data_IF_557136989176
#
_entry.id   IF_557136989176
#
_cell.length_a   1.000
_cell.length_b   1.000
_cell.length_c   1.000
_cell.angle_alpha   90.00
_cell.angle_beta   90.00
_cell.angle_gamma   90.00
#
_symmetry.space_group_name_H-M   'P 1'
#
loop_
_entity.id
_entity.type
_entity.pdbx_description
1 polymer ?
#
# COMPACT_ATOMS: atom_id res chain seq x y z
N UNK A 1 -33.17 -13.83 3.81
CA UNK A 1 -33.41 -12.47 3.22
C UNK A 1 -34.43 -12.05 4.61
N UNK A 2 -34.83 -11.42 5.57
CA UNK A 2 -35.82 -10.67 6.20
C UNK A 2 -35.97 -8.85 6.01
N UNK A 3 -37.05 -9.29 4.84
CA UNK A 3 -37.46 -7.82 4.33
C UNK A 3 -38.68 -7.35 5.82
N UNK A 4 -38.31 -6.36 6.36
CA UNK A 4 -39.11 -5.66 7.34
C UNK A 4 -39.60 -4.49 6.37
N UNK A 5 -41.20 -4.51 6.10
CA UNK A 5 -41.25 -3.50 5.32
C UNK A 5 -42.10 -2.29 6.19
N UNK A 6 -41.43 -1.01 6.38
CA UNK A 6 -41.92 0.16 6.34
C UNK A 6 -41.87 1.12 5.50
N UNK A 7 -42.65 2.07 5.26
CA UNK A 7 -42.63 2.90 3.94
C UNK A 7 -42.03 3.58 3.75
N UNK A 8 -41.13 3.70 2.57
CA UNK A 8 -40.66 4.74 2.01
C UNK A 8 -39.35 4.89 1.93
N UNK A 9 -38.33 4.22 2.72
CA UNK A 9 -36.68 4.40 3.11
C UNK A 9 -36.50 2.96 2.62
N UNK A 10 -35.52 2.72 1.26
CA UNK A 10 -34.95 1.71 1.41
C UNK A 10 -33.19 1.62 1.91
N UNK A 11 -33.42 1.93 3.20
CA UNK A 11 -32.27 1.67 4.02
C UNK A 11 -31.18 0.20 3.96
N UNK A 12 -30.35 0.37 3.00
CA UNK A 12 -29.43 -0.40 2.46
C UNK A 12 -28.26 -0.56 3.90
N UNK A 13 -28.90 -1.55 4.42
CA UNK A 13 -27.78 -2.16 5.67
C UNK A 13 -26.52 -2.59 5.12
N UNK A 14 -25.39 -1.96 5.11
CA UNK A 14 -24.19 -2.69 4.94
C UNK A 14 -24.04 -3.62 5.99
N UNK A 15 -24.91 -4.92 5.50
CA UNK A 15 -24.85 -6.25 5.95
C UNK A 15 -23.57 -6.96 6.25
N UNK A 16 -22.19 -5.78 6.72
CA UNK A 16 -21.55 -6.98 6.81
C UNK A 16 -20.03 -6.41 7.41
N UNK A 17 -20.41 -6.37 8.85
CA UNK A 17 -18.93 -6.75 10.00
C UNK A 17 -18.51 -7.09 9.11
N UNK A 18 -17.71 -7.79 7.82
CA UNK A 18 -16.75 -8.27 7.57
C UNK A 18 -17.28 -8.08 5.95
N UNK A 19 -17.58 -6.63 5.33
CA UNK A 19 -17.58 -6.70 3.59
C UNK A 19 -16.01 -7.21 2.87
N UNK A 20 -16.05 -7.88 2.62
CA UNK A 20 -14.78 -8.07 1.49
C UNK A 20 -15.51 -7.70 0.22
N UNK A 21 -13.81 -6.56 -0.52
CA UNK A 21 -13.86 -6.08 -2.18
C UNK A 21 -12.35 -6.73 -2.54
N UNK A 22 -13.12 -7.38 -3.71
CA UNK A 22 -12.26 -8.00 -4.54
C UNK A 22 -12.01 -7.08 -5.72
N UNK A 23 -10.77 -6.60 -6.02
CA UNK A 23 -10.21 -5.61 -7.01
C UNK A 23 -9.84 -6.50 -8.07
N UNK A 24 -9.65 -6.15 -9.42
CA UNK A 24 -9.19 -6.80 -10.28
C UNK A 24 -8.36 -5.97 -10.96
N UNK A 25 -7.17 -5.73 -10.17
CA UNK A 25 -5.76 -4.78 -10.80
C UNK A 25 -4.52 -5.11 -11.62
N UNK A 26 -4.75 -4.83 -12.72
CA UNK A 26 -3.65 -4.23 -13.53
C UNK A 26 -2.82 -3.55 -13.51
N UNK A 27 -1.52 -3.50 -13.72
CA UNK A 27 -0.53 -2.74 -13.82
C UNK A 27 0.97 -2.50 -14.65
N UNK A 28 0.71 -1.83 -15.92
CA UNK A 28 1.51 -1.67 -16.36
C UNK A 28 2.57 -0.77 -16.79
N UNK A 29 3.81 -0.60 -17.37
CA UNK A 29 4.60 0.93 -17.08
C UNK A 29 4.76 1.06 -18.74
N UNK A 30 5.71 1.89 -18.59
CA UNK A 30 6.49 2.69 -19.73
C UNK A 30 7.30 3.70 -20.05
N UNK A 31 8.32 3.83 -20.50
CA UNK A 31 9.32 5.22 -21.01
C UNK A 31 9.79 5.82 -21.67
N UNK A 32 8.95 5.48 -22.84
CA UNK A 32 8.48 6.79 -23.78
C UNK A 32 7.07 6.44 -23.90
N UNK A 33 6.46 7.83 -24.20
CA UNK A 33 5.28 8.77 -24.15
C UNK A 33 4.66 7.60 -25.49
N UNK A 34 5.50 7.43 -26.30
CA UNK A 34 4.92 6.84 -27.99
C UNK A 34 4.63 4.68 -27.83
N UNK A 35 5.71 4.82 -26.29
CA UNK A 35 5.73 2.83 -26.87
C UNK A 35 4.37 2.33 -26.19
N UNK A 36 3.74 1.14 -26.40
CA UNK A 36 2.80 0.76 -26.22
C UNK A 36 3.13 -0.20 -24.23
N UNK A 37 2.64 0.03 -23.97
CA UNK A 37 2.30 -0.28 -22.37
C UNK A 37 2.62 -1.64 -22.11
N UNK A 38 3.97 -1.68 -21.26
CA UNK A 38 4.22 -3.16 -20.95
C UNK A 38 3.51 -3.72 -19.55
N UNK A 39 3.18 -5.14 -19.56
CA UNK A 39 2.12 -5.17 -18.20
C UNK A 39 2.82 -6.03 -17.47
N UNK A 40 3.19 -5.33 -16.30
CA UNK A 40 3.98 -5.72 -14.80
C UNK A 40 3.31 -7.04 -13.59
N UNK A 41 2.21 -6.22 -13.91
CA UNK A 41 1.42 -7.70 -13.02
C UNK A 41 0.04 -7.41 -12.94
N UNK A 42 -0.85 -8.33 -13.02
CA UNK A 42 -2.09 -8.45 -12.73
C UNK A 42 -2.72 -9.88 -11.96
N UNK A 43 -3.81 -8.79 -11.13
CA UNK A 43 -4.27 -9.70 -9.86
C UNK A 43 -5.11 -9.29 -9.09
N UNK A 44 -6.09 -10.82 -8.59
CA UNK A 44 -7.08 -9.76 -8.14
C UNK A 44 -6.86 -10.33 -6.48
N UNK A 45 -7.17 -9.08 -6.22
CA UNK A 45 -6.48 -8.38 -4.82
C UNK A 45 -7.95 -8.18 -4.01
N UNK A 46 -8.31 -9.63 -3.12
CA UNK A 46 -9.03 -9.24 -1.94
C UNK A 46 -8.74 -8.58 -0.85
N UNK A 47 -9.57 -7.66 -0.42
CA UNK A 47 -9.39 -6.45 0.88
C UNK A 47 -10.56 -6.80 1.69
N UNK A 48 -10.66 -6.79 2.89
CA UNK A 48 -11.19 -6.48 3.95
C UNK A 48 -12.05 -4.99 3.92
N UNK A 49 -12.76 -4.85 3.87
CA UNK A 49 -13.43 -3.08 4.35
C UNK A 49 -13.66 -3.06 6.12
N UNK A 50 -12.86 -2.08 6.86
CA UNK A 50 -13.45 -1.56 7.96
C UNK A 50 -13.59 -0.08 7.52
N UNK A 51 -15.54 -0.25 7.88
CA UNK A 51 -15.89 0.91 7.69
C UNK A 51 -16.94 1.32 8.36
N UNK A 52 -16.79 2.59 9.60
CA UNK A 52 -17.96 3.26 10.25
C UNK A 52 -18.68 4.02 9.56
N UNK A 53 -19.55 4.33 10.05
CA UNK A 53 -21.12 5.16 10.14
C UNK A 53 -21.35 5.95 11.10
N UNK A 54 -20.71 7.02 11.85
CA UNK A 54 -20.69 8.17 12.66
C UNK A 54 -22.03 8.94 13.05
N UNK A 55 -22.59 9.03 11.43
CA UNK A 55 -24.43 9.75 11.35
C UNK A 55 -25.21 8.50 12.20
N UNK A 56 -25.93 9.38 12.37
CA UNK A 56 -27.36 8.38 12.64
C UNK A 56 -28.43 8.05 11.57
N UNK A 57 -28.81 7.55 11.50
CA UNK A 57 -29.45 6.02 10.22
C UNK A 57 -30.52 6.83 10.21
N UNK A 58 -30.39 8.14 9.42
CA UNK A 58 -31.91 9.02 9.45
C UNK A 58 -31.39 9.45 7.99
N UNK A 59 -33.17 9.70 7.37
CA UNK A 59 -32.80 10.04 5.80
C UNK A 59 -32.40 11.09 5.74
N UNK A 60 -32.34 12.31 6.60
CA UNK A 60 -31.48 13.46 6.74
C UNK A 60 -29.77 13.54 6.24
N UNK A 61 -29.29 11.84 7.11
CA UNK A 61 -27.88 11.45 6.52
C UNK A 61 -27.65 10.05 5.64
N UNK A 62 -28.88 10.16 4.49
CA UNK A 62 -28.68 9.47 3.71
C UNK A 62 -27.68 10.20 2.19
N UNK A 63 -27.00 9.50 1.92
CA UNK A 63 -25.59 10.06 0.66
C UNK A 63 -24.46 10.88 1.52
N UNK A 64 -24.21 10.17 3.11
CA UNK A 64 -22.84 10.98 4.04
C UNK A 64 -21.88 9.71 3.17
N UNK A 65 -20.74 9.72 3.14
CA UNK A 65 -19.38 9.44 3.11
C UNK A 65 -19.58 8.27 4.40
N UNK A 66 -19.32 6.90 4.46
CA UNK A 66 -18.80 6.45 5.44
C UNK A 66 -17.12 6.58 5.53
N UNK A 67 -16.74 6.49 6.68
CA UNK A 67 -15.10 6.65 7.38
C UNK A 67 -14.34 5.09 7.41
N UNK A 68 -13.91 5.17 6.03
CA UNK A 68 -13.19 3.40 5.88
C UNK A 68 -11.23 3.56 6.38
N UNK A 69 -11.02 2.43 7.19
CA UNK A 69 -9.83 2.79 7.44
C UNK A 69 -8.50 2.55 5.64
N UNK A 70 -7.68 3.25 6.15
CA UNK A 70 -6.76 3.02 4.66
C UNK A 70 -6.17 1.70 4.39
N UNK A 71 -6.80 1.00 2.95
CA UNK A 71 -6.43 -0.13 2.40
C UNK A 71 -4.74 -0.29 2.25
N UNK A 72 -3.79 -1.12 2.67
CA UNK A 72 -2.68 -1.71 1.88
C UNK A 72 -2.87 -1.92 0.33
N UNK A 73 -2.35 -1.06 -0.45
CA UNK A 73 -2.93 -1.61 -1.63
C UNK A 73 -1.51 -2.81 -2.34
N UNK A 74 -0.60 -1.78 -2.64
CA UNK A 74 0.95 -2.58 -3.18
C UNK A 74 1.62 -1.48 -2.97
N UNK A 75 3.12 -2.20 -2.90
CA UNK A 75 4.23 -1.45 -2.80
C UNK A 75 5.58 -2.60 -3.83
N UNK A 76 5.91 -1.48 -4.76
CA UNK A 76 6.98 -1.91 -5.40
C UNK A 76 8.28 -1.35 -4.93
N UNK A 77 9.00 -2.63 -5.14
CA UNK A 77 10.58 -2.29 -4.38
C UNK A 77 11.43 -1.13 -5.44
N UNK A 78 11.40 -0.73 -6.30
CA UNK A 78 11.67 0.58 -7.13
C UNK A 78 10.85 0.88 -7.88
N UNK A 79 11.47 2.21 -8.35
CA UNK A 79 10.61 2.96 -9.54
C UNK A 79 11.73 2.96 -10.49
N UNK A 80 11.71 1.59 -11.45
CA UNK A 80 12.48 1.01 -12.48
C UNK A 80 12.22 2.08 -13.68
N UNK A 81 10.58 2.52 -13.56
CA UNK A 81 10.48 3.09 -15.19
C UNK A 81 9.72 4.77 -14.83
N UNK A 82 9.59 5.06 -16.07
CA UNK A 82 9.21 6.45 -16.23
C UNK A 82 7.83 6.64 -15.56
N UNK A 83 6.82 5.93 -16.39
CA UNK A 83 5.31 6.11 -16.45
C UNK A 83 4.79 4.50 -15.66
N UNK A 84 3.80 4.62 -15.13
CA UNK A 84 2.95 3.60 -14.63
C UNK A 84 1.39 3.65 -14.67
N UNK A 85 0.84 3.16 -15.63
CA UNK A 85 -0.75 2.87 -16.04
C UNK A 85 -1.00 1.57 -14.58
N UNK A 86 -2.33 1.93 -13.75
CA UNK A 86 -2.70 1.43 -12.56
C UNK A 86 -4.56 1.34 -13.16
N UNK A 87 -4.76 0.40 -13.69
CA UNK A 87 -6.02 0.29 -13.82
C UNK A 87 -6.79 -0.82 -12.63
N UNK A 88 -7.99 -0.30 -12.34
CA UNK A 88 -8.55 -1.26 -10.84
C UNK A 88 -9.96 -1.25 -11.52
N UNK A 89 -10.42 -2.46 -11.73
CA UNK A 89 -11.85 -2.86 -11.83
C UNK A 89 -12.51 -3.74 -10.92
N UNK A 90 -13.80 -3.62 -10.28
CA UNK A 90 -14.30 -4.26 -9.86
C UNK A 90 -15.49 -5.27 -10.24
N UNK A 91 -15.02 -6.38 -10.24
CA UNK A 91 -16.21 -7.13 -10.85
C UNK A 91 -17.39 -7.90 -9.69
N UNK A 92 -18.67 -7.55 -10.19
CA UNK A 92 -19.34 -8.01 -9.50
C UNK A 92 -19.96 -9.26 -10.05
N UNK A 93 -20.09 -10.81 -8.66
CA UNK A 93 -20.59 -11.35 -9.19
C UNK A 93 -21.63 -12.21 -8.14
N UNK A 94 -23.21 -12.41 -8.49
CA UNK A 94 -23.80 -12.81 -7.61
C UNK A 94 -23.74 -13.81 -7.08
N UNK A 95 -23.45 -14.68 -8.07
CA UNK A 95 -23.47 -16.56 -8.01
C UNK A 95 -22.14 -16.74 -7.39
N UNK A 96 -20.96 -16.02 -7.20
CA UNK A 96 -19.71 -16.11 -6.31
C UNK A 96 -19.86 -15.38 -4.98
N UNK A 97 -21.07 -14.33 -5.21
CA UNK A 97 -21.00 -13.55 -3.93
C UNK A 97 -19.69 -12.81 -3.79
N UNK A 98 -19.36 -12.33 -5.29
CA UNK A 98 -18.16 -11.49 -4.76
C UNK A 98 -18.50 -9.39 -4.90
N UNK A 99 -17.81 -8.86 -4.40
CA UNK A 99 -18.00 -7.91 -4.35
C UNK A 99 -20.07 -7.45 -4.33
N UNK A 100 -20.62 -8.14 -3.62
CA UNK A 100 -21.77 -8.22 -3.33
C UNK A 100 -22.47 -7.31 -1.69
N UNK A 101 -22.84 -6.55 -1.80
CA UNK A 101 -23.62 -5.86 -0.31
C UNK A 101 -22.32 -4.81 0.19
N UNK A 102 -20.90 -4.62 -0.25
CA UNK A 102 -20.36 -3.89 -0.03
C UNK A 102 -20.29 -2.25 0.00
N UNK A 103 -21.59 -1.61 -0.34
CA UNK A 103 -22.23 -0.62 -0.05
C UNK A 103 -21.92 0.12 -1.73
N UNK A 104 -22.09 1.25 -1.64
CA UNK A 104 -21.88 2.30 -3.05
C UNK A 104 -20.45 2.82 -2.84
N UNK A 105 -19.71 2.63 -3.34
CA UNK A 105 -18.53 3.23 -3.95
C UNK A 105 -19.20 4.60 -5.09
N UNK A 106 -18.28 5.60 -4.25
CA UNK A 106 -18.54 6.72 -4.94
C UNK A 106 -16.73 7.68 -5.67
N UNK A 107 -16.21 7.41 -4.87
CA UNK A 107 -14.71 7.28 -5.49
C UNK A 107 -13.79 6.26 -4.79
N UNK A 108 -12.47 6.26 -5.62
CA UNK A 108 -11.64 5.24 -4.74
C UNK A 108 -10.43 6.65 -4.92
N UNK A 109 -9.42 6.74 -3.59
CA UNK A 109 -8.35 7.51 -3.42
C UNK A 109 -7.17 6.48 -3.34
N UNK A 110 -6.23 7.03 -4.00
CA UNK A 110 -4.98 6.40 -3.94
C UNK A 110 -3.89 7.33 -3.71
N UNK A 111 -2.88 7.08 -3.06
CA UNK A 111 -1.92 8.21 -2.31
C UNK A 111 -0.64 7.09 -2.47
N UNK A 112 0.46 7.57 -3.56
CA UNK A 112 1.33 7.26 -4.46
C UNK A 112 2.89 8.01 -3.01
N UNK A 113 3.41 7.10 -2.43
CA UNK A 113 4.35 7.29 -1.15
C UNK A 113 5.47 6.86 -2.16
N UNK A 114 6.45 7.54 -2.10
CA UNK A 114 7.98 7.39 -2.91
C UNK A 114 8.86 8.39 -2.38
N UNK A 115 9.97 7.77 -1.88
CA UNK A 115 11.07 8.49 -1.19
C UNK A 115 11.74 9.58 -2.36
N UNK A 116 11.50 10.51 -1.94
CA UNK A 116 11.88 11.85 -2.32
C UNK A 116 13.32 12.46 -2.36
N UNK A 117 13.26 12.06 -4.38
CA UNK A 117 15.00 11.76 -4.97
C UNK A 117 16.03 13.14 -4.20
N UNK A 118 15.71 14.10 -4.16
CA UNK A 118 16.39 14.78 -3.04
C UNK A 118 17.07 14.68 -1.49
N UNK A 119 16.17 13.49 -1.08
CA UNK A 119 16.47 12.89 -0.04
C UNK A 119 17.16 11.67 -0.19
N UNK A 120 16.98 10.85 -1.02
CA UNK A 120 17.64 9.70 -1.57
C UNK A 120 19.30 10.26 -2.14
N UNK A 121 19.48 11.06 -2.81
CA UNK A 121 20.50 11.66 -2.98
C UNK A 121 21.31 12.09 -1.71
N UNK A 122 20.91 12.65 -1.25
CA UNK A 122 21.93 13.27 -0.08
C UNK A 122 22.01 11.82 0.95
N UNK A 123 21.07 11.26 1.25
CA UNK A 123 21.36 9.93 2.15
C UNK A 123 22.64 8.67 0.92
N UNK A 124 22.48 8.53 0.10
CA UNK A 124 23.41 8.18 -0.64
C UNK A 124 24.81 8.75 -0.51
N UNK A 125 25.14 10.19 -0.79
CA UNK A 125 26.39 10.98 -0.60
C UNK A 125 26.45 10.61 0.94
N UNK A 126 25.66 10.67 1.88
CA UNK A 126 26.30 9.84 3.45
C UNK A 126 26.30 8.72 3.68
N UNK A 127 25.96 8.03 3.16
CA UNK A 127 26.62 6.31 2.90
C UNK A 127 28.01 6.81 2.09
N UNK A 128 28.04 7.01 1.07
CA UNK A 128 29.41 7.16 0.39
C UNK A 128 30.65 7.70 1.18
N UNK A 129 30.21 8.72 1.81
CA UNK A 129 31.48 9.64 2.76
C UNK A 129 31.70 8.53 3.93
N UNK A 130 30.71 8.41 4.67
CA UNK A 130 30.88 7.55 6.11
C UNK A 130 31.10 6.10 5.70
N UNK A 131 30.88 5.31 4.65
CA UNK A 131 31.69 3.87 4.68
C UNK A 131 32.80 3.71 4.57
N UNK A 132 33.83 4.82 3.26
CA UNK A 132 34.84 4.49 3.87
C UNK A 132 36.01 4.87 5.19
N UNK A 133 35.37 6.02 5.87
CA UNK A 133 35.96 6.15 7.19
C UNK A 133 35.38 5.43 8.30
N UNK A 134 34.16 4.59 8.27
CA UNK A 134 34.42 3.52 9.13
C UNK A 134 35.13 2.41 8.66
N UNK A 135 35.32 2.02 7.45
CA UNK A 135 36.45 0.83 7.19
C UNK A 135 37.24 1.31 7.22
N UNK A 136 38.10 2.65 7.42
CA UNK A 136 39.20 2.56 7.81
C UNK A 136 39.73 2.69 9.23
N UNK A 137 38.79 2.74 10.09
CA UNK A 137 39.39 2.82 11.39
C UNK A 137 38.28 1.52 12.14
N UNK A 138 37.36 0.56 11.49
CA UNK A 138 37.50 -0.83 11.89
C UNK A 138 38.83 -1.43 11.45
N UNK A 139 39.49 -0.69 10.41
CA UNK A 139 40.59 -1.81 9.53
C UNK A 139 42.18 -1.72 10.44
N UNK A 140 42.06 -0.37 10.96
CA UNK A 140 43.25 0.51 11.82
C UNK A 140 42.80 -0.14 13.59
N UNK A 141 41.85 -0.26 14.04
CA UNK A 141 41.57 -0.62 15.16
C UNK A 141 41.51 -2.30 15.41
N UNK A 142 41.36 -3.22 13.56
CA UNK A 142 41.50 -4.58 14.07
C UNK A 142 43.40 -4.88 13.60
N UNK A 143 43.91 -3.96 13.30
CA UNK A 143 45.89 -4.06 13.08
C UNK A 143 45.97 -3.78 14.40
N UNK A 144 45.61 -2.81 15.19
CA UNK A 144 46.11 -2.09 16.56
C UNK A 144 45.84 -3.62 17.37
N UNK A 145 44.74 -4.38 17.50
CA UNK A 145 44.62 -5.11 18.51
C UNK A 145 45.23 -6.02 18.23
N UNK A 146 45.09 -7.01 16.50
CA UNK A 146 46.28 -7.99 16.51
C UNK A 146 47.56 -7.85 16.64
N UNK A 147 48.32 -6.99 16.94
CA UNK A 147 49.65 -6.58 17.55
C UNK A 147 49.99 -6.61 18.77
N UNK A 148 49.12 -6.97 19.24
CA UNK A 148 49.23 -7.27 20.98
C UNK A 148 49.09 -9.10 21.17
N UNK A 149 50.35 -9.34 22.47
CA UNK A 149 51.11 -10.33 22.53
C UNK A 149 49.37 -11.26 23.17
N UNK A 150 48.15 -10.34 23.24
CA UNK A 150 47.37 -10.91 23.88
C UNK A 150 45.80 -11.32 22.92
N UNK A 151 45.50 -12.88 22.57
CA UNK A 151 44.42 -12.59 22.32
C UNK A 151 42.73 -11.26 22.48
N UNK A 152 41.95 -11.07 21.07
CA UNK A 152 41.10 -10.21 21.35
C UNK A 152 40.12 -10.63 22.49
N UNK A 153 39.71 -9.98 23.28
CA UNK A 153 38.64 -9.88 24.48
C UNK A 153 37.29 -9.50 23.74
N UNK A 154 36.17 -9.88 24.96
CA UNK A 154 35.05 -10.48 24.42
C UNK A 154 34.41 -8.81 23.89
N UNK A 155 34.81 -7.55 24.30
CA UNK A 155 34.39 -6.22 24.28
C UNK A 155 35.56 -5.89 22.79
N UNK A 156 36.45 -6.38 22.22
CA UNK A 156 37.32 -6.09 21.44
C UNK A 156 36.58 -6.73 19.97
N UNK A 157 35.89 -7.80 20.36
CA UNK A 157 35.10 -8.35 19.03
C UNK A 157 33.85 -8.10 18.42
#
# INVERSE_FOLDING_TARGET
>A
MFLKKAPNVLVIYLRGENAEVSMDVSLAYRDDMFAEWTEMAHERVPRKLKCTFTSPKTLEHEGRYYECDVLPFMEIGSVAHKYYLLNIRLPVNEKKKINVGIGEIKDIRLVGIHQNGGFTKVWFAMKTFLTPSIFIIMVWYWRRITMMSRPPVLLEK
#
